data_IF_095916381668
#
_entry.id   IF_095916381668
#
_cell.length_a   1.000
_cell.length_b   1.000
_cell.length_c   1.000
_cell.angle_alpha   90.00
_cell.angle_beta   90.00
_cell.angle_gamma   90.00
#
_symmetry.space_group_name_H-M   'P 1'
#
loop_
_entity.id
_entity.type
_entity.pdbx_description
1 polymer ?
#
# COMPACT_ATOMS: atom_id res chain seq x y z
N UNK A 1 -32.52 -5.67 -19.55
CA UNK A 1 -30.91 -5.05 -20.04
C UNK A 1 -31.36 -4.42 -21.08
N UNK A 2 -30.40 -3.30 -20.95
CA UNK A 2 -30.69 -2.20 -22.10
C UNK A 2 -29.38 -2.77 -23.34
N UNK A 3 -30.10 -2.63 -24.66
CA UNK A 3 -29.00 -3.28 -25.72
C UNK A 3 -27.40 -2.87 -25.22
N UNK A 4 -27.03 -2.01 -24.56
CA UNK A 4 -25.49 -1.68 -24.35
C UNK A 4 -25.14 -2.94 -23.36
N UNK A 5 -26.10 -2.99 -21.95
CA UNK A 5 -25.55 -4.41 -21.13
C UNK A 5 -25.85 -5.67 -21.95
N UNK A 6 -26.41 -5.44 -22.78
CA UNK A 6 -26.72 -7.16 -23.90
C UNK A 6 -25.14 -7.21 -24.65
N UNK A 7 -24.77 -6.47 -25.30
CA UNK A 7 -23.59 -6.63 -26.23
C UNK A 7 -22.56 -6.84 -25.46
N UNK A 8 -22.30 -5.87 -23.62
CA UNK A 8 -21.27 -5.78 -23.03
C UNK A 8 -21.34 -7.60 -22.28
N UNK A 9 -22.38 -8.09 -22.00
CA UNK A 9 -22.67 -9.54 -21.41
C UNK A 9 -21.89 -10.74 -22.67
N UNK A 10 -22.23 -10.37 -24.00
CA UNK A 10 -21.65 -11.06 -24.91
C UNK A 10 -20.61 -10.90 -25.16
N UNK A 11 -19.69 -9.78 -24.66
CA UNK A 11 -18.38 -9.29 -25.08
C UNK A 11 -18.02 -10.07 -23.26
N UNK A 12 -18.56 -10.38 -22.54
CA UNK A 12 -17.54 -11.11 -21.31
C UNK A 12 -17.45 -12.07 -21.48
N UNK A 13 -18.56 -12.98 -21.79
CA UNK A 13 -18.18 -14.37 -22.58
C UNK A 13 -17.24 -14.95 -23.74
N UNK A 14 -17.42 -14.18 -24.97
CA UNK A 14 -16.58 -13.79 -26.06
C UNK A 14 -15.02 -13.65 -25.60
N UNK A 15 -14.80 -12.84 -24.94
CA UNK A 15 -13.73 -12.44 -24.51
C UNK A 15 -12.60 -12.98 -23.15
N UNK A 16 -13.43 -12.96 -21.99
CA UNK A 16 -13.22 -14.22 -21.08
C UNK A 16 -12.72 -13.09 -20.18
N UNK A 17 -13.22 -11.87 -19.70
CA UNK A 17 -13.09 -10.86 -18.95
C UNK A 17 -14.48 -11.27 -17.76
N UNK A 18 -13.87 -10.70 -16.56
CA UNK A 18 -15.34 -9.77 -15.83
C UNK A 18 -15.46 -8.68 -15.85
N UNK A 19 -17.12 -7.69 -15.66
CA UNK A 19 -17.25 -7.17 -14.92
C UNK A 19 -17.28 -7.02 -14.08
N UNK A 20 -16.70 -5.58 -13.09
CA UNK A 20 -17.06 -4.96 -12.11
C UNK A 20 -17.72 -3.99 -11.90
N UNK A 21 -19.06 -3.99 -11.55
CA UNK A 21 -19.60 -2.67 -10.67
C UNK A 21 -19.96 -2.47 -9.62
N UNK A 22 -19.80 -0.99 -9.17
CA UNK A 22 -20.55 -0.43 -7.66
C UNK A 22 -21.89 -0.48 -7.15
N UNK A 23 -22.27 -1.09 -6.47
CA UNK A 23 -23.76 -0.95 -6.49
C UNK A 23 -24.56 -0.27 -6.31
N UNK A 24 -24.48 1.09 -6.50
CA UNK A 24 -24.47 2.48 -5.95
C UNK A 24 -23.94 2.93 -7.39
N UNK A 25 -25.26 3.87 -7.67
CA UNK A 25 -24.98 4.70 -8.97
C UNK A 25 -23.68 5.81 -8.92
N UNK A 26 -23.04 5.90 -10.32
CA UNK A 26 -22.15 6.82 -10.42
C UNK A 26 -21.99 7.87 -11.44
N UNK A 27 -23.54 7.73 -11.67
CA UNK A 27 -23.35 9.20 -12.70
C UNK A 27 -24.52 9.70 -11.82
N UNK A 28 -24.85 10.99 -11.31
CA UNK A 28 -25.75 12.35 -11.15
C UNK A 28 -25.74 12.98 -11.48
N UNK A 29 -26.93 12.91 -12.71
CA UNK A 29 -27.53 14.22 -13.65
C UNK A 29 -27.56 15.27 -13.24
N UNK A 30 -27.08 16.54 -13.33
CA UNK A 30 -27.82 18.18 -12.33
C UNK A 30 -29.50 18.52 -12.77
N UNK A 31 -29.95 17.79 -13.52
CA UNK A 31 -31.34 17.83 -13.52
C UNK A 31 -31.95 16.70 -12.60
N UNK A 32 -32.39 16.79 -11.55
CA UNK A 32 -33.39 15.69 -10.60
C UNK A 32 -34.19 15.01 -11.11
N UNK A 33 -34.76 15.27 -12.16
CA UNK A 33 -35.87 14.86 -13.43
C UNK A 33 -34.95 13.54 -14.10
N UNK A 34 -33.87 13.53 -14.05
CA UNK A 34 -32.63 12.24 -14.67
C UNK A 34 -32.75 11.26 -13.53
N UNK A 35 -32.47 9.91 -14.13
CA UNK A 35 -32.36 9.30 -13.11
C UNK A 35 -30.77 8.38 -13.05
N UNK A 36 -30.22 8.22 -11.68
CA UNK A 36 -29.30 8.07 -11.38
C UNK A 36 -29.10 7.25 -12.13
N UNK A 37 -27.55 6.58 -12.25
CA UNK A 37 -27.51 5.02 -13.13
C UNK A 37 -25.36 5.16 -12.67
N UNK A 38 -25.62 3.86 -12.81
CA UNK A 38 -24.04 3.00 -12.82
C UNK A 38 -23.33 3.20 -14.24
N UNK A 39 -22.23 4.01 -14.67
CA UNK A 39 -21.82 4.25 -16.11
C UNK A 39 -20.16 3.58 -15.69
N UNK A 40 -19.82 4.34 -15.19
CA UNK A 40 -18.40 3.73 -14.38
C UNK A 40 -18.15 2.48 -13.70
N UNK A 41 -17.30 1.26 -14.75
CA UNK A 41 -17.18 0.28 -14.39
C UNK A 41 -15.58 -0.60 -14.78
N UNK A 42 -15.35 -1.33 -13.91
CA UNK A 42 -13.79 -2.12 -14.15
C UNK A 42 -14.08 -3.34 -14.83
N UNK A 43 -12.93 -3.69 -15.67
CA UNK A 43 -13.03 -5.04 -16.83
C UNK A 43 -11.51 -5.22 -15.78
N UNK A 44 -11.25 -6.71 -15.91
CA UNK A 44 -10.60 -7.29 -15.37
C UNK A 44 -10.21 -8.95 -15.91
N UNK A 45 -9.16 -8.99 -16.65
CA UNK A 45 -8.79 -10.40 -17.63
C UNK A 45 -7.55 -10.83 -17.23
N UNK A 46 -7.54 -12.29 -16.70
CA UNK A 46 -6.28 -12.90 -17.05
C UNK A 46 -5.97 -12.18 -15.38
N UNK A 47 -6.07 -11.51 -14.41
CA UNK A 47 -5.58 -11.13 -13.50
C UNK A 47 -5.91 -12.14 -11.96
N UNK A 48 -4.85 -12.75 -11.72
CA UNK A 48 -5.17 -13.37 -10.03
C UNK A 48 -5.07 -12.25 -8.95
N UNK A 49 -6.13 -11.60 -9.02
CA UNK A 49 -6.26 -10.99 -7.45
C UNK A 49 -7.40 -10.97 -6.95
N UNK A 50 -8.05 -11.10 -5.68
CA UNK A 50 -9.48 -11.03 -4.71
C UNK A 50 -9.41 -9.45 -5.28
N UNK A 51 -11.42 -8.88 -5.71
CA UNK A 51 -11.64 -8.30 -5.46
C UNK A 51 -11.93 -7.93 -3.79
N UNK A 52 -11.17 -7.28 -3.04
CA UNK A 52 -11.13 -7.07 -1.45
C UNK A 52 -12.85 -5.88 -1.29
N UNK A 53 -12.82 -4.55 -1.91
CA UNK A 53 -13.81 -3.72 -2.37
C UNK A 53 -14.19 -3.02 -3.39
N UNK A 54 -15.04 -2.63 -3.58
CA UNK A 54 -15.66 -1.70 -4.55
C UNK A 54 -16.46 -0.61 -3.88
N UNK A 55 -15.91 0.47 -3.80
CA UNK A 55 -16.97 1.83 -2.73
C UNK A 55 -16.81 2.86 -3.60
N UNK A 56 -17.96 3.71 -4.00
CA UNK A 56 -17.85 4.89 -4.58
C UNK A 56 -17.46 5.90 -3.43
N UNK A 57 -16.74 7.08 -3.98
CA UNK A 57 -16.44 8.33 -3.25
C UNK A 57 -17.55 9.56 -3.31
N UNK A 58 -17.58 10.57 -2.61
CA UNK A 58 -18.21 11.34 -2.78
C UNK A 58 -17.01 12.78 -2.23
N UNK A 59 -16.12 12.58 -3.14
CA UNK A 59 -14.85 13.42 -2.71
C UNK A 59 -14.89 14.72 -3.81
N UNK A 60 -15.40 14.30 -5.24
CA UNK A 60 -14.96 15.74 -6.07
C UNK A 60 -16.49 16.19 -6.67
N UNK A 61 -16.33 17.39 -6.91
CA UNK A 61 -17.12 18.24 -7.75
C UNK A 61 -17.90 18.13 -9.06
N UNK A 62 -17.86 16.94 -9.22
CA UNK A 62 -18.37 16.19 -10.40
C UNK A 62 -20.33 15.46 -10.86
N UNK A 63 -20.74 15.58 -11.73
CA UNK A 63 -21.83 14.67 -11.86
C UNK A 63 -21.52 13.46 -11.81
N UNK A 64 -20.22 12.69 -11.51
CA UNK A 64 -19.75 11.55 -11.75
C UNK A 64 -19.07 11.49 -10.60
N UNK A 65 -19.29 10.12 -9.39
CA UNK A 65 -18.73 10.21 -8.15
C UNK A 65 -17.29 9.09 -8.40
N UNK A 66 -16.23 9.21 -8.28
CA UNK A 66 -15.13 8.19 -8.45
C UNK A 66 -15.62 6.86 -7.68
N UNK A 67 -14.70 5.68 -8.51
CA UNK A 67 -15.12 4.31 -7.84
C UNK A 67 -13.56 3.92 -7.17
N UNK A 68 -13.16 3.65 -6.46
CA UNK A 68 -12.08 3.09 -5.82
C UNK A 68 -12.13 1.08 -5.47
N UNK A 69 -11.32 1.06 -6.02
CA UNK A 69 -11.35 -0.22 -6.00
C UNK A 69 -9.97 -1.09 -5.12
N UNK A 70 -10.42 -1.85 -4.15
CA UNK A 70 -9.67 -2.66 -3.80
C UNK A 70 -9.04 -4.03 -3.85
N UNK A 71 -8.78 -4.47 -4.39
CA UNK A 71 -7.90 -5.62 -4.93
C UNK A 71 -6.64 -6.46 -4.26
N UNK A 72 -6.63 -7.34 -3.96
CA UNK A 72 -5.79 -7.92 -3.17
C UNK A 72 -5.07 -9.57 -3.92
N UNK A 73 -4.05 -9.86 -3.12
CA UNK A 73 -3.94 -11.34 -3.86
C UNK A 73 -4.77 -12.08 -3.52
N UNK A 74 -4.70 -13.77 -4.43
CA UNK A 74 -5.95 -14.59 -4.38
C UNK A 74 -5.61 -15.39 -2.78
N UNK A 75 -6.85 -15.70 -2.04
CA UNK A 75 -6.84 -16.22 -0.80
C UNK A 75 -6.13 -17.46 -0.75
N UNK A 76 -4.83 -17.20 -0.94
CA UNK A 76 -3.80 -17.89 -0.68
C UNK A 76 -2.56 -17.85 -0.46
N UNK A 77 -2.56 -18.01 1.26
CA UNK A 77 -1.64 -17.60 2.48
C UNK A 77 -1.07 -16.18 1.99
N UNK A 78 -1.40 -15.06 1.96
CA UNK A 78 -0.90 -13.80 2.37
C UNK A 78 0.72 -14.16 2.73
N UNK A 79 1.50 -13.47 2.36
CA UNK A 79 3.00 -14.19 2.95
C UNK A 79 2.84 -12.88 4.25
N UNK A 80 3.00 -13.65 5.18
CA UNK A 80 3.05 -13.39 6.54
C UNK A 80 4.07 -11.77 6.15
N UNK A 81 3.87 -10.78 5.82
CA UNK A 81 5.35 -9.32 5.38
C UNK A 81 5.86 -9.47 7.04
N UNK A 82 6.98 -10.00 6.71
CA UNK A 82 7.72 -9.62 8.11
C UNK A 82 8.16 -8.36 8.05
N UNK A 83 7.93 -7.36 9.20
CA UNK A 83 8.57 -6.16 9.05
C UNK A 83 9.95 -6.67 10.21
N UNK A 84 10.75 -5.49 9.66
CA UNK A 84 11.93 -5.42 10.15
C UNK A 84 11.71 -4.76 11.40
N UNK A 85 11.92 -4.79 12.74
CA UNK A 85 11.82 -3.55 13.30
C UNK A 85 12.95 -3.41 14.33
N UNK A 86 13.76 -2.61 14.52
CA UNK A 86 14.64 -2.07 15.11
C UNK A 86 14.18 -2.04 16.75
N UNK A 87 15.55 -2.24 17.91
CA UNK A 87 15.22 -1.84 18.87
C UNK A 87 16.10 -0.60 18.89
N UNK A 88 15.29 0.86 19.26
CA UNK A 88 16.13 2.18 18.75
C UNK A 88 16.51 2.73 20.15
N UNK A 89 16.40 1.72 21.53
CA UNK A 89 17.06 2.29 22.79
C UNK A 89 18.61 1.39 22.98
N UNK A 90 18.50 1.00 22.45
CA UNK A 90 19.96 -0.59 22.14
C UNK A 90 20.84 -0.03 21.48
N UNK A 91 20.17 0.36 19.86
CA UNK A 91 21.11 0.92 19.02
C UNK A 91 21.68 2.31 19.52
N UNK A 92 20.20 3.17 20.82
CA UNK A 92 21.31 4.53 21.00
C UNK A 92 22.46 4.36 21.95
N UNK A 93 22.26 3.51 22.43
CA UNK A 93 23.68 2.53 23.62
C UNK A 93 24.46 2.10 23.05
N UNK A 94 24.48 1.52 22.12
CA UNK A 94 25.64 0.82 21.10
C UNK A 94 26.35 2.12 20.12
N UNK A 95 25.55 3.33 19.94
CA UNK A 95 26.51 4.82 19.58
C UNK A 95 27.19 5.45 20.36
N UNK A 96 26.48 5.52 21.93
CA UNK A 96 27.58 6.17 22.68
C UNK A 96 28.20 5.23 22.74
N UNK A 97 28.98 3.90 22.67
CA UNK A 97 30.11 3.15 23.14
C UNK A 97 31.46 3.98 22.20
N UNK A 98 31.91 4.57 22.57
CA UNK A 98 32.98 5.40 22.24
C UNK A 98 34.05 3.76 21.39
N UNK A 99 34.84 4.25 20.62
CA UNK A 99 35.98 3.70 20.15
C UNK A 99 35.28 2.20 19.26
N UNK A 100 34.51 2.07 18.61
CA UNK A 100 33.86 1.19 17.42
C UNK A 100 35.33 1.48 16.39
N UNK A 101 35.89 -0.24 16.43
CA UNK A 101 36.92 -0.42 14.95
C UNK A 101 36.54 0.23 13.77
N UNK A 102 35.40 0.75 13.41
CA UNK A 102 35.19 0.98 11.82
C UNK A 102 35.23 2.72 12.10
N UNK A 103 34.56 3.40 12.74
CA UNK A 103 35.02 4.67 13.09
C UNK A 103 36.60 5.38 13.08
N UNK A 104 37.21 4.45 13.33
CA UNK A 104 38.56 4.96 13.61
C UNK A 104 39.32 4.52 12.38
N UNK A 105 38.84 4.55 11.17
CA UNK A 105 39.48 4.89 10.36
C UNK A 105 38.93 6.25 9.28
N UNK A 106 38.50 6.85 10.25
CA UNK A 106 37.58 7.94 9.61
C UNK A 106 39.36 9.00 10.12
N UNK A 107 39.74 9.80 9.13
CA UNK A 107 40.65 11.08 9.64
C UNK A 107 39.93 11.95 10.38
N UNK A 108 40.50 12.63 11.28
CA UNK A 108 40.08 13.92 12.12
C UNK A 108 39.83 15.52 11.10
N UNK A 109 41.01 15.14 10.00
CA UNK A 109 40.99 16.41 9.17
C UNK A 109 40.41 15.94 7.66
N UNK A 110 39.43 16.10 7.06
CA UNK A 110 38.36 15.59 5.96
C UNK A 110 38.91 16.97 4.82
N UNK A 111 39.88 16.31 4.08
CA UNK A 111 40.23 17.90 2.72
C UNK A 111 40.14 17.35 1.67
N UNK A 112 39.78 15.89 1.36
CA UNK A 112 39.64 15.41 -0.29
C UNK A 112 38.61 14.97 -0.40
N UNK A 113 38.12 14.92 -1.91
CA UNK A 113 37.05 14.20 -1.97
C UNK A 113 36.77 12.66 -1.72
N UNK A 114 37.65 12.17 -1.94
CA UNK A 114 37.84 10.70 -1.41
C UNK A 114 37.51 10.07 0.00
N UNK A 115 38.44 11.31 0.67
CA UNK A 115 38.36 11.13 2.14
C UNK A 115 36.66 11.23 3.35
N UNK A 116 36.72 12.55 1.82
CA UNK A 116 34.47 12.35 2.09
C UNK A 116 33.90 11.11 1.77
N UNK A 117 33.90 10.85 0.61
CA UNK A 117 33.24 9.26 0.56
C UNK A 117 33.58 8.06 1.04
N UNK A 118 35.49 8.23 1.75
CA UNK A 118 35.51 7.09 2.50
C UNK A 118 34.73 7.32 4.16
N UNK A 119 34.46 8.41 4.10
CA UNK A 119 34.48 8.87 5.66
C UNK A 119 32.61 8.71 5.58
N UNK A 120 31.62 9.20 4.32
CA UNK A 120 30.10 8.61 4.78
C UNK A 120 30.06 6.97 4.35
N UNK A 121 31.02 6.17 3.37
CA UNK A 121 30.89 5.10 3.36
C UNK A 121 31.18 4.37 4.77
N UNK A 122 31.84 4.97 5.79
CA UNK A 122 32.48 4.38 6.82
C UNK A 122 31.23 4.47 7.98
N UNK A 123 30.43 5.46 7.89
CA UNK A 123 29.63 6.00 8.83
C UNK A 123 27.91 5.06 8.27
N UNK A 124 28.37 4.88 7.19
CA UNK A 124 26.95 4.16 6.53
C UNK A 124 26.96 2.79 6.83
N UNK A 125 28.29 1.84 6.36
CA UNK A 125 28.48 1.04 6.56
C UNK A 125 28.16 0.76 8.54
N UNK A 126 28.96 1.37 9.43
CA UNK A 126 28.71 1.39 10.68
C UNK A 126 27.14 1.68 11.42
N UNK A 127 26.33 2.61 10.64
CA UNK A 127 25.37 2.53 11.45
C UNK A 127 24.14 1.05 11.01
N UNK A 128 24.48 0.79 9.63
CA UNK A 128 23.48 -0.20 9.13
C UNK A 128 24.09 -1.45 9.91
N UNK A 129 25.08 -1.93 10.06
CA UNK A 129 25.40 -2.63 11.33
C UNK A 129 24.88 -2.58 12.37
N UNK A 130 25.21 -1.61 12.85
CA UNK A 130 24.62 -1.48 14.44
C UNK A 130 22.45 -1.52 14.37
N UNK A 131 22.31 -1.32 13.72
CA UNK A 131 21.10 -1.07 13.44
C UNK A 131 20.43 -3.00 12.98
N UNK A 132 21.18 -3.42 11.89
CA UNK A 132 21.08 -4.72 11.58
C UNK A 132 20.79 -6.12 12.81
N UNK A 133 22.11 -5.96 13.53
CA UNK A 133 22.25 -5.89 14.85
C UNK A 133 21.05 -6.10 15.87
N UNK A 134 20.25 -5.18 15.91
CA UNK A 134 19.28 -4.72 17.14
C UNK A 134 17.65 -5.13 16.31
N UNK A 135 17.89 -5.29 14.99
CA UNK A 135 16.51 -5.75 14.47
C UNK A 135 16.34 -7.46 14.38
N UNK A 136 14.80 -7.11 14.86
CA UNK A 136 14.01 -8.56 15.13
C UNK A 136 12.97 -8.49 13.96
N UNK A 137 12.87 -9.40 13.22
CA UNK A 137 11.70 -9.82 12.26
C UNK A 137 10.30 -10.16 13.50
N UNK A 138 9.57 -9.22 13.00
CA UNK A 138 8.34 -9.73 13.41
C UNK A 138 6.82 -9.34 12.79
N UNK A 139 6.23 -10.91 12.46
CA UNK A 139 5.25 -10.54 11.71
C UNK A 139 4.23 -8.97 11.46
N UNK A 140 3.66 -9.06 10.44
CA UNK A 140 3.49 -7.64 10.33
C UNK A 140 1.93 -8.17 10.87
N UNK A 141 1.68 -7.43 12.08
CA UNK A 141 0.43 -7.67 12.88
C UNK A 141 -0.71 -6.99 11.88
N UNK A 142 -1.35 -7.99 11.49
CA UNK A 142 -2.74 -7.87 10.82
C UNK A 142 -3.54 -6.70 11.58
N UNK A 143 -3.65 -5.73 11.43
CA UNK A 143 -4.07 -4.49 12.39
C UNK A 143 -5.35 -4.33 12.16
N UNK A 144 -6.06 -5.31 12.01
CA UNK A 144 -7.58 -5.48 12.32
C UNK A 144 -7.58 -4.90 13.66
N UNK A 145 -7.47 -3.43 13.96
CA UNK A 145 -8.22 -2.63 14.60
C UNK A 145 -9.55 -2.93 14.58
N UNK A 146 -10.23 -4.53 15.44
CA UNK A 146 -11.82 -4.53 15.57
C UNK A 146 -12.54 -2.84 16.18
N UNK A 147 -13.17 -2.46 15.29
CA UNK A 147 -14.09 -1.52 15.71
C UNK A 147 -14.81 -2.08 17.48
N UNK A 148 -14.90 -1.20 18.78
CA UNK A 148 -15.18 -1.67 19.08
C UNK A 148 -17.06 -2.12 19.03
N UNK A 149 -17.59 -3.14 19.64
CA UNK A 149 -18.66 -3.03 19.71
C UNK A 149 -19.88 -2.15 19.78
N UNK A 150 -20.76 -1.49 18.92
CA UNK A 150 -22.00 -0.39 18.57
C UNK A 150 -22.47 -1.14 19.91
N UNK A 151 -22.28 -0.32 21.05
CA UNK A 151 -24.08 -0.72 21.64
C UNK A 151 -25.23 0.03 21.35
N UNK A 152 -26.01 -0.69 20.92
CA UNK A 152 -27.20 -0.11 20.32
C UNK A 152 -28.20 -0.16 21.88
N UNK A 153 -28.62 1.49 22.14
CA UNK A 153 -29.69 1.89 22.88
C UNK A 153 -30.52 2.06 21.39
#
# INVERSE_FOLDING_TARGET
MDQNEEKLDQLQDRLEFKIIAPSTATYFPYNDSNRHSTLDIALTKGVALNLNSIETLHSLYSDHRPVLLKMGPPDGGRPISTIKIADWKKVSTAFEKIGTPHLNSIPDDIRTTEEIDHAIGALTSHVRTVVEKYERKVPASSDRRKFPPTSLN
#
